data_IF_112250159783
#
_entry.id   IF_112250159783
#
_cell.length_a   1.000
_cell.length_b   1.000
_cell.length_c   1.000
_cell.angle_alpha   90.00
_cell.angle_beta   90.00
_cell.angle_gamma   90.00
#
_symmetry.space_group_name_H-M   'P 1'
#
loop_
_entity.id
_entity.type
_entity.pdbx_description
1 polymer ?
#
# COMPACT_ATOMS: atom_id res chain seq x y z
N UNK A 1 -3.16 -21.83 11.66
CA UNK A 1 -2.10 -21.85 11.67
C UNK A 1 -1.63 -22.55 12.48
N UNK A 2 -0.06 -23.11 11.92
CA UNK A 2 0.62 -24.34 12.68
C UNK A 2 1.39 -23.43 13.87
N UNK A 3 1.58 -23.26 14.88
CA UNK A 3 2.93 -22.69 15.66
C UNK A 3 3.19 -23.90 16.11
N UNK A 4 5.17 -23.49 16.89
CA UNK A 4 5.28 -24.35 17.78
C UNK A 4 4.60 -25.28 19.13
N UNK A 5 3.74 -24.49 19.88
CA UNK A 5 2.96 -24.92 20.67
C UNK A 5 2.01 -25.43 20.27
N UNK A 6 1.31 -25.85 19.12
CA UNK A 6 0.23 -26.29 18.59
C UNK A 6 0.58 -27.71 17.99
N UNK A 7 2.00 -27.59 17.61
CA UNK A 7 2.84 -28.87 17.26
C UNK A 7 3.32 -29.68 18.66
N UNK A 8 3.75 -28.88 19.38
CA UNK A 8 3.88 -29.61 20.56
C UNK A 8 2.55 -30.76 21.31
N UNK A 9 1.76 -30.08 21.36
CA UNK A 9 0.36 -30.96 21.43
C UNK A 9 0.12 -31.74 20.70
N UNK A 10 0.17 -31.68 19.55
CA UNK A 10 -0.46 -32.65 18.65
C UNK A 10 0.80 -33.50 18.87
N UNK A 11 2.28 -33.39 18.79
CA UNK A 11 3.04 -35.00 19.20
C UNK A 11 2.99 -35.81 20.53
N UNK A 12 2.65 -34.55 21.38
CA UNK A 12 2.21 -35.49 22.96
C UNK A 12 1.54 -36.04 22.50
N UNK A 13 0.04 -35.64 22.13
CA UNK A 13 -1.29 -36.06 21.82
C UNK A 13 -1.35 -37.81 20.76
N UNK A 14 -0.96 -37.28 20.11
CA UNK A 14 -0.82 -38.39 18.68
C UNK A 14 0.25 -39.75 18.97
N UNK A 15 1.49 -38.86 19.26
CA UNK A 15 2.56 -40.18 19.15
C UNK A 15 3.05 -40.41 20.62
N UNK A 16 2.95 -39.89 21.76
CA UNK A 16 3.08 -39.76 23.05
C UNK A 16 4.30 -39.83 23.43
N UNK A 17 5.05 -39.11 22.73
CA UNK A 17 6.77 -38.27 22.82
C UNK A 17 6.65 -37.00 23.51
N UNK A 18 6.86 -37.17 24.83
CA UNK A 18 7.49 -35.56 25.19
C UNK A 18 8.30 -34.74 24.51
N UNK A 19 8.81 -34.06 23.55
CA UNK A 19 9.88 -33.18 23.57
C UNK A 19 9.89 -31.63 23.72
N UNK A 20 10.61 -31.08 24.41
CA UNK A 20 10.48 -29.73 24.18
C UNK A 20 10.42 -28.81 22.66
N UNK A 21 10.08 -27.63 23.24
CA UNK A 21 9.21 -26.32 22.45
C UNK A 21 10.43 -26.21 21.47
N UNK A 22 11.80 -26.23 22.28
CA UNK A 22 12.84 -25.85 20.97
C UNK A 22 13.54 -26.77 20.20
N UNK A 23 13.50 -27.99 20.63
CA UNK A 23 13.13 -29.36 19.80
C UNK A 23 13.03 -29.38 18.93
N UNK A 24 11.65 -29.19 18.42
CA UNK A 24 10.64 -29.00 17.44
C UNK A 24 10.79 -27.24 16.51
N UNK A 25 11.51 -26.52 17.30
CA UNK A 25 11.74 -25.27 16.44
C UNK A 25 12.72 -25.36 15.69
N UNK A 26 14.38 -26.41 15.95
CA UNK A 26 15.34 -26.63 15.84
C UNK A 26 15.06 -27.94 14.75
N UNK A 27 14.23 -28.63 14.89
CA UNK A 27 13.98 -29.63 13.57
C UNK A 27 13.29 -29.13 12.58
N UNK A 28 12.55 -28.24 12.56
CA UNK A 28 11.02 -27.09 11.58
C UNK A 28 12.96 -26.48 11.08
N UNK A 29 13.36 -25.45 11.72
CA UNK A 29 14.76 -25.13 10.77
C UNK A 29 15.59 -26.20 10.20
N UNK A 30 16.19 -27.01 10.29
CA UNK A 30 16.80 -28.39 9.95
C UNK A 30 16.40 -28.76 8.30
N UNK A 31 15.17 -29.01 8.49
CA UNK A 31 13.64 -29.21 7.22
C UNK A 31 13.49 -28.35 6.60
N UNK A 32 14.28 -27.02 6.41
CA UNK A 32 14.24 -25.72 6.07
C UNK A 32 13.14 -25.08 6.39
N UNK A 33 12.12 -25.11 6.97
CA UNK A 33 11.11 -24.34 7.12
C UNK A 33 11.48 -23.17 8.19
N UNK A 34 10.80 -21.74 7.71
CA UNK A 34 11.16 -20.76 8.63
C UNK A 34 9.42 -20.24 9.08
N UNK A 35 9.67 -19.43 10.31
CA UNK A 35 8.79 -19.11 11.17
C UNK A 35 8.23 -17.38 10.25
N UNK A 36 7.21 -17.60 9.12
CA UNK A 36 6.16 -16.19 8.67
C UNK A 36 5.20 -16.13 9.02
N UNK A 37 5.13 -14.68 9.01
CA UNK A 37 4.00 -14.10 8.67
C UNK A 37 3.23 -14.89 7.50
N UNK A 38 1.91 -14.89 7.68
CA UNK A 38 1.04 -15.59 5.92
C UNK A 38 0.90 -14.08 5.09
N UNK A 39 0.99 -14.13 4.23
CA UNK A 39 0.20 -12.83 3.29
C UNK A 39 -1.33 -13.42 3.16
N UNK A 40 -1.75 -12.17 3.35
CA UNK A 40 -3.26 -11.84 2.79
C UNK A 40 -3.56 -12.52 1.71
N UNK A 41 -4.11 -13.53 1.19
CA UNK A 41 -4.82 -13.50 -0.33
C UNK A 41 -6.10 -13.49 -0.25
N UNK A 42 -6.86 -12.83 -1.16
CA UNK A 42 -8.28 -12.99 -1.32
C UNK A 42 -8.98 -14.26 -1.77
N UNK A 43 -10.25 -14.73 -1.27
CA UNK A 43 -10.73 -15.46 -2.21
C UNK A 43 -11.66 -15.20 -3.62
N UNK A 44 -11.57 -13.39 -3.52
CA UNK A 44 -11.85 -13.01 -5.15
C UNK A 44 -11.25 -12.92 -5.76
N UNK A 45 -9.85 -13.30 -5.64
CA UNK A 45 -8.73 -12.61 -6.55
C UNK A 45 -9.10 -14.23 -7.44
N UNK A 46 -8.85 -13.46 -8.37
CA UNK A 46 -8.54 -14.55 -10.05
C UNK A 46 -6.99 -14.39 -10.40
N UNK A 47 -7.07 -15.10 -10.79
CA UNK A 47 -5.68 -15.26 -11.48
C UNK A 47 -5.50 -15.27 -12.55
N UNK A 48 -6.63 -15.51 -13.24
CA UNK A 48 -6.77 -15.71 -14.82
C UNK A 48 -6.53 -14.18 -15.35
N UNK A 49 -7.46 -13.34 -14.25
CA UNK A 49 -7.71 -11.98 -14.76
C UNK A 49 -6.02 -11.07 -14.87
N UNK A 50 -5.36 -11.32 -13.64
CA UNK A 50 -4.01 -11.29 -13.60
C UNK A 50 -3.10 -11.35 -14.83
N UNK A 51 -3.12 -12.74 -15.50
CA UNK A 51 -2.37 -13.10 -16.29
C UNK A 51 -2.77 -12.46 -17.76
N UNK A 52 -4.23 -12.07 -17.80
CA UNK A 52 -5.38 -11.19 -18.76
C UNK A 52 -4.39 -10.22 -18.58
N UNK A 53 -4.46 -9.34 -17.58
CA UNK A 53 -3.71 -8.10 -17.29
C UNK A 53 -2.13 -8.14 -17.73
N UNK A 54 -1.27 -9.09 -17.45
CA UNK A 54 -0.12 -8.89 -18.21
C UNK A 54 0.05 -9.07 -19.00
N UNK A 55 -0.86 -9.60 -20.03
CA UNK A 55 -0.56 -9.51 -21.30
C UNK A 55 -1.33 -8.93 -22.37
N UNK A 56 -2.25 -8.48 -21.85
CA UNK A 56 -3.06 -7.36 -22.60
C UNK A 56 -2.71 -5.91 -22.13
N UNK A 57 -2.90 -5.84 -20.81
CA UNK A 57 -2.48 -4.60 -20.56
C UNK A 57 -1.20 -3.54 -20.29
N UNK A 58 -0.13 -4.65 -19.25
CA UNK A 58 0.82 -4.27 -19.61
C UNK A 58 1.60 -3.66 -20.88
N UNK A 59 1.21 -4.81 -22.18
CA UNK A 59 2.15 -4.10 -23.26
C UNK A 59 1.52 -2.72 -23.77
N UNK A 60 0.22 -2.66 -23.41
CA UNK A 60 -0.57 -1.31 -23.86
C UNK A 60 0.06 0.05 -23.15
N UNK A 61 0.37 -0.29 -21.69
CA UNK A 61 0.81 0.41 -20.74
C UNK A 61 1.88 1.16 -21.41
N UNK A 62 3.07 0.19 -21.50
CA UNK A 62 4.30 0.83 -22.15
C UNK A 62 4.72 0.90 -23.41
N UNK A 63 3.44 0.85 -24.29
CA UNK A 63 2.90 1.20 -25.91
C UNK A 63 2.94 2.91 -25.87
N UNK A 64 1.97 2.92 -24.65
CA UNK A 64 1.19 4.21 -23.96
C UNK A 64 2.51 5.26 -23.71
N UNK A 65 3.32 4.41 -22.71
CA UNK A 65 4.61 5.32 -22.01
C UNK A 65 5.51 5.51 -23.55
N UNK A 66 5.72 4.94 -24.02
CA UNK A 66 7.11 5.27 -24.89
C UNK A 66 6.39 6.27 -26.35
N UNK A 67 5.14 5.71 -26.91
CA UNK A 67 4.33 6.90 -27.65
C UNK A 67 3.93 8.51 -27.46
N UNK A 68 3.61 8.42 -25.86
CA UNK A 68 3.98 10.19 -25.61
C UNK A 68 4.86 10.44 -24.56
N UNK A 69 6.02 9.82 -24.35
CA UNK A 69 6.91 9.76 -23.36
C UNK A 69 6.62 10.33 -21.55
N UNK A 70 5.35 9.18 -21.24
CA UNK A 70 4.48 9.57 -20.28
C UNK A 70 4.71 9.28 -19.09
N UNK A 71 4.44 9.69 -18.05
CA UNK A 71 4.94 9.55 -16.40
C UNK A 71 4.28 8.30 -16.44
N UNK A 72 4.71 7.54 -15.54
CA UNK A 72 3.79 6.19 -15.01
C UNK A 72 3.69 6.83 -13.80
N UNK A 73 2.64 6.46 -13.03
CA UNK A 73 2.03 6.70 -12.15
C UNK A 73 0.97 5.64 -11.55
N UNK A 74 1.48 4.82 -10.41
CA UNK A 74 0.46 4.09 -9.73
C UNK A 74 -0.65 5.04 -8.19
N UNK A 75 -1.55 4.87 -8.53
CA UNK A 75 -2.59 5.83 -7.44
C UNK A 75 -3.35 4.64 -6.48
N UNK A 76 -3.09 4.96 -5.71
CA UNK A 76 -4.23 4.34 -4.00
C UNK A 76 -4.56 5.55 -3.30
N UNK A 77 -5.75 5.05 -2.34
CA UNK A 77 -6.13 5.57 -1.49
C UNK A 77 -5.95 4.92 -0.33
N UNK A 78 -5.95 5.49 1.21
CA UNK A 78 -5.85 5.24 2.44
C UNK A 78 -6.23 5.71 3.28
N UNK A 79 -6.61 5.71 4.38
CA UNK A 79 -7.45 6.03 5.64
C UNK A 79 -5.99 6.03 6.82
N UNK A 80 -5.43 7.05 7.18
CA UNK A 80 -4.97 7.02 8.23
C UNK A 80 -5.49 7.24 9.42
N UNK A 81 -5.20 6.29 10.13
CA UNK A 81 -6.25 6.21 11.58
C UNK A 81 -5.64 7.26 12.60
N UNK A 82 -6.36 7.99 13.22
CA UNK A 82 -6.10 8.93 14.42
C UNK A 82 -5.72 8.37 15.64
N UNK A 83 -6.20 6.84 15.81
CA UNK A 83 -5.27 6.22 16.88
C UNK A 83 -4.16 5.16 15.95
N UNK A 84 -2.98 5.69 16.95
CA UNK A 84 -1.60 5.51 16.52
C UNK A 84 -0.74 4.05 16.33
N UNK A 85 -0.53 3.77 15.41
CA UNK A 85 0.09 2.33 15.41
C UNK A 85 1.51 2.30 16.11
N UNK A 86 1.65 1.10 17.28
CA UNK A 86 2.60 1.24 17.96
C UNK A 86 4.04 0.82 17.67
N UNK A 87 3.78 -0.46 16.84
CA UNK A 87 5.10 -1.50 16.56
C UNK A 87 5.30 -1.91 18.07
N UNK A 88 6.43 -2.80 18.20
CA UNK A 88 7.11 -2.98 18.96
C UNK A 88 8.50 -2.30 19.19
N UNK A 89 8.53 -2.73 20.55
CA UNK A 89 9.40 -1.67 21.65
C UNK A 89 10.58 -2.70 22.56
N UNK A 90 11.69 -2.15 23.02
CA UNK A 90 12.26 -2.66 24.39
C UNK A 90 11.78 -2.61 25.22
N UNK A 91 11.64 -3.34 26.21
CA UNK A 91 11.21 -3.24 27.39
C UNK A 91 11.77 -4.32 28.37
N UNK A 92 11.99 -4.13 29.85
CA UNK A 92 12.57 -5.06 30.96
C UNK A 92 11.74 -6.45 30.95
N UNK A 93 12.33 -7.63 30.64
CA UNK A 93 11.81 -8.98 30.93
C UNK A 93 10.33 -9.23 31.90
N UNK A 94 9.32 -9.52 31.68
CA UNK A 94 8.02 -9.14 32.33
C UNK A 94 7.36 -8.08 32.53
N UNK A 95 8.15 -6.91 32.16
CA UNK A 95 7.31 -5.72 32.40
C UNK A 95 6.65 -5.04 30.75
N UNK A 96 5.65 -5.04 30.46
CA UNK A 96 5.03 -4.92 28.96
C UNK A 96 5.23 -2.99 29.21
N UNK A 97 5.55 -2.56 27.76
CA UNK A 97 5.74 -1.18 27.92
C UNK A 97 4.32 -0.87 27.56
N UNK A 98 4.06 0.70 28.11
CA UNK A 98 2.75 1.49 28.48
C UNK A 98 3.56 2.51 27.13
N UNK A 99 2.04 2.80 26.46
CA UNK A 99 1.67 4.14 25.08
C UNK A 99 0.66 4.53 25.62
N UNK A 100 0.59 5.41 25.39
CA UNK A 100 -0.47 6.58 25.80
C UNK A 100 -0.97 7.38 24.32
N UNK A 101 -1.77 6.44 24.12
CA UNK A 101 -3.00 6.97 22.59
C UNK A 101 -4.20 7.60 22.98
N UNK A 102 -4.86 8.31 21.88
CA UNK A 102 -6.32 8.37 21.81
C UNK A 102 -6.97 7.41 21.74
N UNK A 103 -7.97 7.57 22.36
CA UNK A 103 -9.37 6.40 22.84
C UNK A 103 -10.43 7.00 21.33
N UNK A 104 -10.32 8.64 20.79
CA UNK A 104 -10.91 8.95 20.11
C UNK A 104 -11.18 8.09 18.73
N UNK A 105 -12.09 7.82 18.22
CA UNK A 105 -12.18 7.42 16.84
C UNK A 105 -12.07 8.41 15.51
N UNK A 106 -11.38 8.24 14.74
CA UNK A 106 -11.54 9.28 13.02
C UNK A 106 -10.26 8.72 12.44
N UNK A 107 -10.11 9.36 11.29
CA UNK A 107 -8.64 9.29 10.28
C UNK A 107 -9.08 10.46 9.56
N UNK A 108 -7.88 10.66 8.85
CA UNK A 108 -7.44 11.50 7.49
C UNK A 108 -7.93 10.20 6.21
N UNK A 109 -8.79 10.61 5.32
CA UNK A 109 -8.64 10.43 4.14
C UNK A 109 -7.36 10.96 3.43
N UNK A 110 -6.71 10.25 2.08
CA UNK A 110 -5.72 10.42 1.91
C UNK A 110 -5.79 9.58 0.56
N UNK A 111 -5.32 10.33 -1.02
CA UNK A 111 -4.86 9.83 -1.89
C UNK A 111 -3.20 10.10 -2.08
N UNK A 112 -2.26 8.89 -3.18
CA UNK A 112 -1.63 9.81 -3.37
C UNK A 112 -1.18 9.06 -4.77
N UNK A 113 -0.41 8.89 -5.43
CA UNK A 113 0.44 8.52 -6.69
C UNK A 113 1.97 8.65 -6.25
N UNK A 114 2.54 7.43 -6.67
CA UNK A 114 3.94 7.16 -7.01
C UNK A 114 4.27 6.87 -8.27
N UNK A 115 5.39 7.24 -8.22
CA UNK A 115 6.19 7.41 -10.13
C UNK A 115 7.59 6.15 -9.83
N UNK A 116 7.69 5.71 -10.89
CA UNK A 116 9.03 5.08 -11.33
C UNK A 116 9.97 6.29 -10.89
N UNK A 117 10.03 7.37 -11.15
CA UNK A 117 10.83 8.37 -10.91
C UNK A 117 11.29 8.56 -9.49
N UNK A 118 10.37 8.17 -8.88
CA UNK A 118 10.36 8.62 -7.45
C UNK A 118 9.62 10.10 -7.32
N UNK A 119 9.00 10.66 -8.07
CA UNK A 119 8.04 11.45 -7.78
C UNK A 119 7.00 10.71 -6.51
N UNK A 120 6.44 11.81 -6.00
CA UNK A 120 5.14 11.21 -4.97
C UNK A 120 4.12 12.41 -4.68
N UNK A 121 2.90 12.54 -5.33
CA UNK A 121 1.52 13.47 -5.05
C UNK A 121 0.64 13.11 -4.41
N UNK A 122 0.55 13.76 -3.28
CA UNK A 122 -0.60 13.50 -2.61
C UNK A 122 -1.73 14.82 -2.38
N UNK A 123 -3.00 14.12 -2.11
CA UNK A 123 -3.61 14.51 -1.36
C UNK A 123 -4.56 14.19 -0.15
N UNK A 124 -4.55 15.13 0.71
CA UNK A 124 -5.52 14.96 2.07
C UNK A 124 -6.71 15.28 2.03
N UNK A 125 -8.38 14.73 2.46
CA UNK A 125 -9.28 15.01 2.27
C UNK A 125 -10.05 14.91 3.68
N UNK A 126 -10.81 16.00 3.92
CA UNK A 126 -11.69 15.85 5.54
C UNK A 126 -12.73 14.80 5.50
N UNK A 127 -13.16 14.23 4.42
CA UNK A 127 -14.50 13.64 4.17
C UNK A 127 -13.48 12.32 3.62
N UNK A 128 -14.80 11.42 3.01
CA UNK A 128 -14.78 10.15 2.39
C UNK A 128 -14.59 10.66 1.23
N UNK A 129 -13.76 9.97 0.49
CA UNK A 129 -13.09 10.27 -0.97
C UNK A 129 -14.23 9.58 -1.93
N UNK A 130 -14.91 9.97 -2.93
CA UNK A 130 -15.97 9.78 -3.64
C UNK A 130 -15.21 10.12 -5.39
N UNK A 131 -15.95 10.25 -6.59
CA UNK A 131 -15.92 10.67 -7.66
C UNK A 131 -14.83 12.12 -7.73
N UNK A 132 -15.98 13.21 -7.31
CA UNK A 132 -15.33 14.45 -7.46
C UNK A 132 -13.49 14.74 -6.72
N UNK A 133 -13.41 14.05 -5.78
CA UNK A 133 -12.09 13.98 -4.70
C UNK A 133 -11.10 13.14 -5.94
N UNK A 134 -11.43 12.21 -6.91
CA UNK A 134 -10.47 11.67 -7.24
C UNK A 134 -10.54 12.58 -8.89
N UNK A 135 -11.39 13.10 -9.21
CA UNK A 135 -10.95 14.15 -10.41
C UNK A 135 -10.41 15.24 -10.30
N UNK A 136 -10.26 15.60 -8.89
CA UNK A 136 -9.79 17.49 -8.67
C UNK A 136 -8.27 16.04 -8.27
N UNK A 137 -8.08 15.10 -7.57
CA UNK A 137 -6.88 15.08 -7.56
C UNK A 137 -5.89 14.34 -9.23
N UNK A 138 -6.93 13.68 -10.09
CA UNK A 138 -6.21 13.61 -11.89
C UNK A 138 -5.90 15.19 -11.85
N UNK A 139 -6.84 16.37 -11.91
CA UNK A 139 -6.53 17.45 -11.98
C UNK A 139 -5.21 17.90 -11.62
N UNK A 140 -5.04 17.85 -10.51
CA UNK A 140 -4.15 18.28 -9.62
C UNK A 140 -2.34 17.81 -10.12
N UNK A 141 -2.55 16.43 -10.46
CA UNK A 141 -1.54 15.37 -11.22
C UNK A 141 -1.16 16.29 -12.69
N UNK A 142 -2.40 16.22 -13.49
CA UNK A 142 -2.14 17.19 -14.67
C UNK A 142 -1.75 18.61 -14.35
N UNK A 143 -1.63 19.17 -13.73
CA UNK A 143 -1.35 21.04 -13.51
C UNK A 143 0.13 20.60 -13.21
N UNK A 144 0.59 19.61 -12.04
CA UNK A 144 1.70 19.83 -12.10
C UNK A 144 2.32 18.89 -13.15
N UNK A 145 2.19 18.73 -14.11
CA UNK A 145 2.71 18.03 -15.48
C UNK A 145 2.25 18.66 -16.35
N UNK A 146 2.14 19.90 -16.23
CA UNK A 146 1.33 20.72 -17.26
C UNK A 146 2.30 20.49 -18.90
N UNK A 147 2.91 20.35 -19.16
CA UNK A 147 3.31 19.53 -20.62
C UNK A 147 3.72 18.10 -20.54
N UNK A 148 3.07 17.43 -19.51
CA UNK A 148 4.13 15.42 -19.86
C UNK A 148 2.56 15.37 -19.94
N UNK A 149 2.96 14.03 -20.69
CA UNK A 149 1.37 12.92 -20.98
C UNK A 149 1.94 12.40 -19.52
N UNK A 150 0.26 11.63 -18.57
CA UNK A 150 0.45 10.79 -17.78
C UNK A 150 -0.08 9.45 -17.99
N UNK A 151 0.34 8.04 -17.37
CA UNK A 151 -0.29 7.17 -17.42
C UNK A 151 -0.42 6.85 -15.84
N UNK A 152 -1.63 6.75 -15.83
CA UNK A 152 -2.24 6.09 -14.27
C UNK A 152 -2.76 5.05 -14.38
N UNK A 153 -2.56 4.21 -13.36
CA UNK A 153 -2.76 2.96 -12.89
C UNK A 153 -3.56 2.99 -11.73
N UNK A 154 -4.20 2.46 -11.33
CA UNK A 154 -5.18 2.68 -9.72
C UNK A 154 -6.08 1.56 -9.99
N UNK A 155 -6.93 0.99 -8.94
CA UNK A 155 -7.76 -0.06 -8.94
C UNK A 155 -9.22 0.33 -9.66
N UNK A 156 -10.15 -0.99 -9.51
CA UNK A 156 -11.06 -0.86 -9.48
C UNK A 156 -12.26 0.05 -8.64
N UNK A 157 -11.91 0.47 -8.07
CA UNK A 157 -13.20 1.32 -6.75
C UNK A 157 -14.40 2.11 -7.56
N UNK A 158 -15.00 1.81 -7.02
CA UNK A 158 -16.59 2.90 -7.46
C UNK A 158 -16.21 3.87 -8.12
N UNK A 159 -15.23 4.99 -7.32
CA UNK A 159 -15.38 6.27 -7.49
C UNK A 159 -14.05 6.70 -8.55
N UNK A 160 -13.32 5.59 -8.70
CA UNK A 160 -12.63 5.85 -9.65
C UNK A 160 -13.68 4.57 -11.43
N UNK A 161 -14.05 4.05 -11.24
CA UNK A 161 -14.91 3.39 -12.76
C UNK A 161 -16.04 4.13 -12.72
N UNK A 162 -16.42 5.16 -11.91
CA UNK A 162 -17.96 6.02 -12.26
C UNK A 162 -18.42 7.06 -13.56
N UNK A 163 -19.27 6.88 -14.06
CA UNK A 163 -19.34 7.13 -14.98
C UNK A 163 -19.29 8.83 -15.18
N UNK A 164 -18.70 9.52 -14.16
CA UNK A 164 -17.96 11.26 -13.93
C UNK A 164 -16.97 10.79 -13.72
N UNK A 165 -16.08 9.90 -12.94
CA UNK A 165 -14.44 10.00 -13.47
C UNK A 165 -14.13 8.95 -15.06
N UNK A 166 -14.93 8.53 -15.46
CA UNK A 166 -14.95 8.43 -16.85
C UNK A 166 -14.88 9.44 -17.88
N UNK A 167 -15.84 10.46 -17.75
CA UNK A 167 -16.11 11.41 -18.64
C UNK A 167 -14.83 11.89 -18.64
N UNK A 168 -14.73 12.38 -17.36
CA UNK A 168 -13.23 13.38 -17.18
C UNK A 168 -12.30 12.96 -17.82
N UNK A 169 -11.78 11.52 -17.25
CA UNK A 169 -10.61 10.95 -18.43
C UNK A 169 -10.69 11.04 -19.65
N UNK A 170 -11.99 10.63 -20.58
CA UNK A 170 -11.76 10.85 -21.87
C UNK A 170 -11.88 12.24 -22.30
N UNK A 171 -12.12 13.27 -21.69
CA UNK A 171 -12.06 14.31 -21.82
C UNK A 171 -10.46 14.99 -21.45
N UNK A 172 -9.95 14.67 -21.29
CA UNK A 172 -8.47 14.80 -20.89
C UNK A 172 -7.43 14.32 -21.83
N UNK A 173 -6.50 14.41 -23.14
CA UNK A 173 -6.12 13.75 -24.09
C UNK A 173 -4.71 13.76 -23.89
N UNK A 174 -4.05 14.16 -22.46
CA UNK A 174 -2.89 13.90 -21.97
C UNK A 174 -3.09 13.06 -20.51
N UNK A 175 -4.37 12.28 -20.35
CA UNK A 175 -4.87 11.44 -19.28
C UNK A 175 -4.88 10.48 -19.72
N UNK A 176 -4.31 9.18 -19.56
CA UNK A 176 -4.02 7.66 -19.52
C UNK A 176 -4.15 6.88 -18.37
N UNK A 177 -5.57 6.29 -18.41
CA UNK A 177 -5.68 5.75 -17.47
C UNK A 177 -5.79 3.89 -17.36
N UNK A 178 -5.55 3.24 -17.03
CA UNK A 178 -5.59 2.00 -16.23
C UNK A 178 -5.61 1.35 -15.75
N UNK A 179 -6.69 0.15 -15.18
CA UNK A 179 -6.83 -0.14 -13.72
C UNK A 179 -5.86 -1.83 -13.85
N UNK A 180 -5.71 -1.59 -12.40
CA UNK A 180 -5.05 -2.90 -11.94
C UNK A 180 -6.36 -4.20 -11.86
N UNK A 181 -5.82 -5.20 -12.32
CA UNK A 181 -6.70 -6.37 -11.75
C UNK A 181 -7.41 -6.19 -10.10
N UNK A 182 -8.95 -6.61 -10.42
CA UNK A 182 -8.83 -6.71 -9.20
C UNK A 182 -8.97 -7.25 -7.87
N UNK A 183 -8.87 -6.46 -6.90
CA UNK A 183 -8.21 -7.66 -5.25
C UNK A 183 -6.41 -8.00 -5.30
N UNK A 184 -5.87 -7.02 -5.94
CA UNK A 184 -4.73 -6.90 -6.53
C UNK A 184 -3.50 -6.00 -5.77
N UNK A 185 -4.17 -5.34 -4.67
CA UNK A 185 -3.08 -4.49 -4.05
C UNK A 185 -1.72 -4.87 -3.78
N UNK A 186 -1.19 -6.15 -3.50
CA UNK A 186 -0.05 -6.91 -4.08
C UNK A 186 0.78 -5.77 -5.19
N UNK A 187 -0.05 -5.90 -6.08
CA UNK A 187 0.84 -5.05 -7.66
C UNK A 187 0.37 -3.67 -7.45
N UNK A 188 0.17 -2.84 -6.36
CA UNK A 188 -0.26 -1.43 -6.38
C UNK A 188 1.65 -0.94 -5.66
N UNK A 189 2.08 -0.58 -6.14
CA UNK A 189 3.64 0.47 -5.69
C UNK A 189 3.33 1.44 -4.70
N UNK A 190 2.07 2.09 -4.70
CA UNK A 190 1.50 3.31 -3.93
C UNK A 190 0.99 2.33 -2.24
N UNK A 191 0.71 1.15 -2.21
CA UNK A 191 0.57 0.65 -0.75
C UNK A 191 1.46 0.51 0.31
N UNK A 192 2.68 0.51 -1.01
CA UNK A 192 3.87 0.37 0.30
C UNK A 192 4.60 1.89 0.63
N UNK A 193 3.93 2.88 -0.16
CA UNK A 193 3.43 4.49 0.37
C UNK A 193 3.38 4.75 1.60
N UNK A 194 1.91 4.29 1.88
CA UNK A 194 0.71 3.94 2.71
C UNK A 194 1.88 2.87 3.72
N UNK A 195 2.15 2.01 3.59
CA UNK A 195 2.35 1.35 4.36
C UNK A 195 4.18 1.73 5.22
N UNK A 196 4.92 2.51 4.29
CA UNK A 196 5.98 2.61 5.05
C UNK A 196 5.44 4.42 5.66
N UNK A 197 4.37 5.50 5.38
CA UNK A 197 3.89 5.80 6.41
C UNK A 197 3.30 5.92 7.36
N UNK A 198 2.48 4.78 7.41
CA UNK A 198 1.97 4.19 8.78
C UNK A 198 2.66 3.56 10.06
N UNK A 199 3.18 2.84 9.58
CA UNK A 199 4.34 1.58 10.23
C UNK A 199 5.93 2.82 10.51
N UNK A 200 6.27 3.74 9.36
CA UNK A 200 7.98 4.73 9.94
C UNK A 200 7.60 5.76 10.34
N UNK A 201 6.95 6.54 9.72
CA UNK A 201 6.71 8.03 9.64
C UNK A 201 5.84 8.56 10.38
N UNK A 202 4.71 7.70 10.59
CA UNK A 202 3.70 8.11 11.86
C UNK A 202 3.53 7.12 13.03
N UNK A 203 4.17 6.25 13.10
CA UNK A 203 4.34 5.28 14.47
C UNK A 203 4.72 6.03 15.37
N UNK A 204 3.69 5.58 16.22
CA UNK A 204 3.69 6.23 17.86
C UNK A 204 3.43 7.66 17.72
N UNK A 205 1.99 8.18 16.86
CA UNK A 205 2.46 9.78 16.64
C UNK A 205 1.26 10.28 17.79
N UNK A 206 1.15 11.23 18.42
CA UNK A 206 0.71 11.52 19.86
C UNK A 206 -0.31 12.54 19.32
N UNK A 207 -1.18 12.53 17.88
CA UNK A 207 -2.08 13.72 17.34
C UNK A 207 -3.63 13.27 18.40
N UNK A 208 -4.03 13.89 18.62
CA UNK A 208 -5.59 13.92 19.50
C UNK A 208 -6.41 14.16 19.29
N UNK A 209 -6.60 14.97 18.05
CA UNK A 209 -7.18 15.75 17.10
C UNK A 209 -7.02 15.54 15.60
N UNK A 210 -8.15 15.16 14.76
CA UNK A 210 -8.19 15.18 13.00
C UNK A 210 -7.25 16.41 12.46
N UNK A 211 -7.41 17.31 13.17
CA UNK A 211 -6.42 18.62 12.57
C UNK A 211 -5.31 18.68 12.68
N UNK A 212 -4.64 17.91 14.21
CA UNK A 212 -3.33 17.83 14.53
C UNK A 212 -2.68 16.84 13.65
N UNK A 213 -3.67 15.48 13.34
CA UNK A 213 -3.43 14.14 12.20
C UNK A 213 -3.29 14.67 11.28
N UNK A 214 -3.69 15.63 10.18
CA UNK A 214 -3.70 16.27 8.91
C UNK A 214 -2.52 16.91 8.70
N UNK A 215 -2.41 18.36 10.13
CA UNK A 215 -1.01 18.34 9.78
C UNK A 215 0.28 17.43 10.06
N UNK A 216 0.17 16.64 10.66
CA UNK A 216 1.36 15.78 11.02
C UNK A 216 1.19 15.09 9.67
N UNK A 217 0.46 14.56 8.89
CA UNK A 217 0.69 13.43 7.88
C UNK A 217 1.13 14.12 6.65
N UNK A 218 0.44 15.13 6.79
CA UNK A 218 0.63 16.55 5.78
C UNK A 218 2.43 16.74 5.75
N UNK A 219 2.79 16.82 7.10
CA UNK A 219 4.50 17.30 7.00
C UNK A 219 5.13 15.79 6.69
N UNK A 220 4.60 14.74 6.90
CA UNK A 220 5.20 13.46 6.60
C UNK A 220 5.41 12.81 4.90
N UNK A 221 4.22 12.99 4.44
CA UNK A 221 3.56 12.92 3.06
C UNK A 221 4.62 13.91 2.26
N UNK A 222 4.95 15.47 2.84
CA UNK A 222 6.10 16.43 1.73
C UNK A 222 7.24 16.24 2.12
N UNK A 223 7.89 15.50 3.53
CA UNK A 223 8.91 15.19 3.76
C UNK A 223 9.00 14.04 2.69
N UNK A 224 8.22 13.01 3.15
CA UNK A 224 8.59 12.04 1.86
C UNK A 224 8.73 12.11 0.23
N UNK A 225 7.94 12.92 -0.10
CA UNK A 225 8.21 13.44 -1.66
C UNK A 225 9.41 14.21 -2.02
N UNK A 226 10.04 14.64 -1.29
CA UNK A 226 11.45 15.80 -1.18
C UNK A 226 12.09 14.13 -0.97
N UNK A 227 12.10 13.01 -0.91
CA UNK A 227 13.39 11.71 -1.13
C UNK A 227 13.05 10.78 -2.37
N UNK A 228 13.73 11.58 -3.26
CA UNK A 228 13.08 10.25 -4.50
C UNK A 228 14.14 9.52 -4.66
N UNK A 229 15.06 9.02 -3.86
CA UNK A 229 15.38 7.94 -3.84
C UNK A 229 14.75 6.75 -2.48
N UNK A 230 13.98 7.31 -1.72
CA UNK A 230 13.63 6.66 -1.06
C UNK A 230 11.88 6.06 -1.85
N UNK A 231 11.62 7.19 -2.29
CA UNK A 231 10.47 6.98 -3.43
C UNK A 231 10.89 5.76 -4.19
N UNK A 232 11.52 5.91 -5.11
CA UNK A 232 12.31 4.80 -6.08
C UNK A 232 12.28 3.15 -5.01
N UNK A 233 13.16 3.56 -4.12
CA UNK A 233 13.18 2.11 -3.37
C UNK A 233 11.88 1.68 -2.69
N UNK A 234 10.80 2.32 -2.85
CA UNK A 234 9.80 1.88 -2.48
C UNK A 234 8.63 1.64 -3.59
N UNK A 235 9.09 2.22 -4.62
CA UNK A 235 8.31 1.47 -6.13
C UNK A 235 8.87 0.28 -6.46
N UNK A 236 10.16 -0.16 -5.79
CA UNK A 236 10.80 -1.49 -7.02
C UNK A 236 10.36 -2.64 -5.82
N UNK A 237 9.77 -1.82 -4.71
CA UNK A 237 9.46 -3.09 -3.53
C UNK A 237 8.22 -3.62 -4.29
N UNK A 238 7.50 -3.43 -5.03
CA UNK A 238 6.56 -4.13 -5.86
C UNK A 238 7.17 -5.04 -6.85
N UNK A 239 6.01 -6.41 -7.02
CA UNK A 239 6.87 -7.04 -8.33
C UNK A 239 6.61 -6.66 -9.76
N UNK A 240 5.24 -5.79 -9.78
CA UNK A 240 4.32 -5.55 -10.76
C UNK A 240 5.11 -4.24 -11.61
N UNK A 241 6.86 -3.34 -10.68
CA UNK A 241 7.37 -2.01 -10.93
C UNK A 241 8.28 -2.76 -11.91
N UNK A 242 8.73 -4.10 -11.84
CA UNK A 242 9.84 -4.55 -13.00
C UNK A 242 9.04 -4.29 -14.08
N UNK A 243 7.64 -4.61 -14.15
CA UNK A 243 7.24 -4.78 -15.84
C UNK A 243 7.47 -3.36 -16.34
N UNK A 244 8.15 -2.56 -15.40
CA UNK A 244 8.44 -1.06 -16.16
C UNK A 244 9.36 -0.64 -15.76
N UNK A 245 10.12 -1.18 -15.82
CA UNK A 245 11.79 -1.16 -15.85
C UNK A 245 12.42 -0.90 -16.92
#
# INVERSE_FOLDING_TARGET
>A
MWTVSRLHVVIEDQYRVSVSKDTIWRRLREAGLTYQKPERQYYELNEEDRQEWLRKDVPKIRRTIEKYSAILYFQDEANVSLTAFLGKTWSPSGQTPKATVTGKRGGVAAMSAISRRGHLLFRLHNKRIASPEVIDFLKQMLTHHHRRHLVVVMDQAPPHTSKKTRAYIESQKRLHVFHLPKYSPDWNPDEKVWNHLKHQELTRHKAKTKEELTKLTRRKLQSMAKRPSLMRGIFFRCCVAELFG
#
